data_IF_566518140647
#
_entry.id   IF_566518140647
#
_cell.length_a   1.000
_cell.length_b   1.000
_cell.length_c   1.000
_cell.angle_alpha   90.00
_cell.angle_beta   90.00
_cell.angle_gamma   90.00
#
_symmetry.space_group_name_H-M   'P 1'
#
loop_
_entity.id
_entity.type
_entity.pdbx_description
1 polymer ?
#
# COMPACT_ATOMS: atom_id res chain seq x y z
N UNK A 1 3.27 8.82 -15.78
CA UNK A 1 4.47 7.51 -15.89
C UNK A 1 4.58 6.65 -17.08
N UNK A 2 3.08 6.27 -17.69
CA UNK A 2 4.04 4.53 -18.62
C UNK A 2 4.12 5.42 -19.67
N UNK A 3 3.96 6.85 -20.25
CA UNK A 3 4.60 7.21 -21.48
C UNK A 3 6.34 7.64 -21.13
N UNK A 4 6.66 7.79 -19.86
CA UNK A 4 7.92 8.08 -19.77
C UNK A 4 9.22 7.20 -20.43
N UNK A 5 8.36 6.04 -20.00
CA UNK A 5 9.71 4.95 -21.09
C UNK A 5 9.26 4.30 -21.96
N UNK A 6 8.31 4.65 -23.00
CA UNK A 6 7.76 4.06 -23.76
C UNK A 6 9.07 3.37 -24.64
N UNK A 7 9.25 1.88 -24.52
CA UNK A 7 10.29 1.60 -26.00
C UNK A 7 11.64 0.88 -25.04
N UNK A 8 11.64 1.47 -24.19
CA UNK A 8 12.95 1.31 -23.39
C UNK A 8 13.14 0.27 -22.49
N UNK A 9 12.02 0.09 -21.67
CA UNK A 9 11.49 -0.22 -20.59
C UNK A 9 11.13 -1.33 -20.12
N UNK A 10 10.93 -2.60 -20.34
CA UNK A 10 9.86 -3.59 -19.91
C UNK A 10 9.60 -3.51 -18.19
N UNK A 11 8.60 -3.33 -17.97
CA UNK A 11 8.22 -3.09 -16.48
C UNK A 11 8.79 -4.12 -15.51
N UNK A 12 9.07 -5.37 -16.23
CA UNK A 12 9.46 -6.63 -15.79
C UNK A 12 11.13 -5.98 -14.58
N UNK A 13 11.60 -5.00 -15.01
CA UNK A 13 12.57 -4.62 -14.86
C UNK A 13 12.91 -3.65 -13.69
N UNK A 14 11.31 -3.07 -13.15
CA UNK A 14 11.18 -2.92 -11.84
C UNK A 14 11.62 -3.76 -10.77
N UNK A 15 11.38 -5.35 -10.87
CA UNK A 15 11.47 -6.19 -10.04
C UNK A 15 13.12 -6.61 -9.85
N UNK A 16 13.33 -5.99 -10.52
CA UNK A 16 15.23 -6.12 -10.43
C UNK A 16 15.88 -4.81 -9.81
N UNK A 17 14.72 -3.46 -9.13
CA UNK A 17 14.88 -2.10 -8.25
C UNK A 17 14.61 -2.94 -7.03
N UNK A 18 15.37 -3.63 -6.40
CA UNK A 18 15.26 -4.07 -4.75
C UNK A 18 15.26 -2.86 -3.78
N UNK A 19 13.65 -2.24 -3.57
CA UNK A 19 13.59 -1.44 -2.56
C UNK A 19 13.53 -1.86 -1.21
N UNK A 20 14.15 -1.20 -0.34
CA UNK A 20 14.62 -2.14 0.71
C UNK A 20 13.21 -1.90 1.97
N UNK A 21 13.00 -2.99 2.81
CA UNK A 21 12.11 -2.09 3.50
C UNK A 21 10.22 -2.62 2.99
N UNK A 22 10.34 -2.65 1.92
CA UNK A 22 8.85 -2.81 1.54
C UNK A 22 8.03 -3.65 2.29
N UNK A 23 6.98 -3.69 2.68
CA UNK A 23 5.68 -3.53 3.48
C UNK A 23 5.15 -5.00 3.22
N UNK A 24 5.01 -5.95 4.42
CA UNK A 24 4.06 -7.11 3.65
C UNK A 24 2.94 -6.83 3.38
N UNK A 25 2.60 -7.21 2.54
CA UNK A 25 1.22 -7.43 1.84
C UNK A 25 0.37 -8.35 3.08
N UNK A 26 -1.10 -7.79 2.77
CA UNK A 26 -2.02 -8.39 3.71
C UNK A 26 -2.02 -9.64 3.16
N UNK A 27 -2.15 -11.32 3.84
CA UNK A 27 -2.28 -12.55 3.55
C UNK A 27 -3.96 -12.41 2.93
N UNK A 28 -4.24 -13.31 2.07
CA UNK A 28 -5.68 -13.72 1.63
C UNK A 28 -6.40 -14.90 2.35
N UNK A 29 -5.75 -15.26 3.25
CA UNK A 29 -6.56 -16.60 4.14
C UNK A 29 -6.06 -16.19 5.72
N UNK A 30 -6.94 -16.63 6.28
CA UNK A 30 -7.03 -16.41 8.08
C UNK A 30 -6.70 -15.03 8.93
N UNK A 31 -6.54 -14.28 8.15
CA UNK A 31 -6.23 -12.81 8.86
C UNK A 31 -7.27 -12.27 9.29
N UNK A 32 -7.01 -11.79 10.45
CA UNK A 32 -8.39 -10.52 11.31
C UNK A 32 -7.90 -9.58 10.34
N UNK A 33 -9.56 -8.56 10.25
CA UNK A 33 -9.49 -7.43 9.47
C UNK A 33 -8.94 -6.19 9.82
N UNK A 34 -8.81 -5.98 11.69
CA UNK A 34 -7.73 -5.28 12.50
C UNK A 34 -6.18 -5.71 12.02
N UNK A 35 -5.75 -7.05 11.91
CA UNK A 35 -4.30 -6.87 11.57
C UNK A 35 -4.07 -6.40 10.13
N UNK A 36 -5.19 -7.12 9.18
CA UNK A 36 -4.68 -6.38 7.69
C UNK A 36 -4.98 -4.47 7.75
N UNK A 37 -5.35 -4.00 8.70
CA UNK A 37 -5.88 -2.09 8.80
C UNK A 37 -4.75 -1.96 9.39
N UNK A 38 -4.09 -2.67 10.57
CA UNK A 38 -2.39 -2.73 11.21
C UNK A 38 -0.88 -2.67 10.07
N UNK A 39 -1.66 -3.25 8.77
CA UNK A 39 -0.22 -4.03 8.05
C UNK A 39 -0.79 -3.00 7.03
N UNK A 40 -1.24 -2.31 6.81
CA UNK A 40 -1.95 -1.50 6.22
C UNK A 40 -1.50 0.40 6.49
N UNK A 41 -1.53 0.29 7.47
CA UNK A 41 -0.77 1.43 8.49
C UNK A 41 0.64 1.72 8.28
N UNK A 42 0.93 0.52 8.55
CA UNK A 42 2.44 0.37 8.64
C UNK A 42 3.26 0.35 7.43
N UNK A 43 2.26 -0.54 6.82
CA UNK A 43 2.60 0.32 5.04
C UNK A 43 2.73 1.25 4.26
N UNK A 44 1.15 1.75 4.50
CA UNK A 44 1.61 3.32 4.08
C UNK A 44 2.28 4.35 4.96
N UNK A 45 2.68 4.45 6.18
CA UNK A 45 3.75 4.90 6.79
C UNK A 45 5.44 4.90 5.87
N UNK A 46 5.81 3.74 5.90
CA UNK A 46 6.62 3.66 5.16
C UNK A 46 6.83 3.99 3.81
N UNK A 47 5.46 3.90 3.08
CA UNK A 47 5.29 4.88 1.68
C UNK A 47 5.12 6.00 1.65
N UNK A 48 4.94 6.86 2.81
CA UNK A 48 5.13 7.88 3.18
C UNK A 48 6.66 8.75 2.88
N UNK A 49 7.91 7.86 3.50
CA UNK A 49 8.84 8.43 3.81
C UNK A 49 9.49 7.88 2.10
N UNK A 50 9.09 6.77 1.75
CA UNK A 50 9.72 6.44 0.52
C UNK A 50 9.25 7.28 -0.98
N UNK A 51 8.00 8.14 -0.44
CA UNK A 51 7.22 8.85 -1.34
C UNK A 51 8.03 10.64 -1.47
N UNK A 52 8.43 10.91 -0.77
CA UNK A 52 9.87 11.82 -0.88
C UNK A 52 10.99 11.68 -2.02
N UNK A 53 11.34 10.34 -1.87
CA UNK A 53 12.33 10.13 -3.54
C UNK A 53 11.57 10.92 -5.11
N UNK A 54 10.24 10.19 -4.62
CA UNK A 54 9.05 10.63 -5.78
C UNK A 54 8.98 11.79 -6.34
N UNK A 55 9.00 12.50 -4.59
CA UNK A 55 8.61 14.08 -4.88
C UNK A 55 10.05 14.89 -5.45
N UNK A 56 11.02 13.99 -5.45
CA UNK A 56 12.41 15.13 -5.62
C UNK A 56 12.71 14.53 -7.01
N UNK A 57 11.97 13.42 -7.72
CA UNK A 57 12.52 13.20 -9.21
C UNK A 57 11.84 14.24 -10.30
N UNK A 58 10.54 14.05 -9.36
CA UNK A 58 9.46 14.69 -10.31
C UNK A 58 8.92 16.37 -9.56
N UNK A 59 9.85 17.18 -9.35
CA UNK A 59 9.51 18.36 -8.68
C UNK A 59 8.02 19.49 -8.85
N UNK A 60 8.02 19.33 -10.96
CA UNK A 60 7.11 19.91 -11.43
C UNK A 60 5.77 19.16 -11.52
N UNK A 61 6.09 17.88 -11.32
CA UNK A 61 4.77 17.12 -11.72
C UNK A 61 3.53 17.37 -10.70
N UNK A 62 2.17 17.57 -10.14
CA UNK A 62 1.61 17.39 -9.43
C UNK A 62 0.85 16.40 -8.96
N UNK A 63 1.42 15.56 -9.55
CA UNK A 63 1.21 13.64 -9.00
C UNK A 63 1.64 13.42 -8.09
N UNK A 64 3.09 13.86 -7.44
CA UNK A 64 3.31 13.51 -6.50
C UNK A 64 2.61 14.25 -4.67
N UNK A 65 2.25 15.47 -4.94
CA UNK A 65 1.51 15.98 -4.13
C UNK A 65 0.16 15.41 -3.59
N UNK A 66 -0.76 15.32 -5.09
CA UNK A 66 -1.75 14.34 -4.59
C UNK A 66 -1.59 12.92 -4.13
N UNK A 67 -0.77 12.48 -4.49
CA UNK A 67 -0.35 10.77 -3.36
C UNK A 67 0.13 10.99 -2.42
N UNK A 68 1.11 12.42 -1.98
CA UNK A 68 1.15 12.40 -0.55
C UNK A 68 -0.11 12.89 -0.11
N UNK A 69 -0.86 13.85 -0.35
CA UNK A 69 -2.06 13.98 0.34
C UNK A 69 -3.41 13.20 0.27
N UNK A 70 -3.86 12.12 -0.57
CA UNK A 70 -4.73 11.00 -0.40
C UNK A 70 -3.71 10.11 -0.01
N UNK A 71 -2.62 9.95 0.43
CA UNK A 71 -1.95 8.87 1.57
C UNK A 71 -1.97 9.63 3.00
N UNK A 72 -1.82 10.72 2.83
CA UNK A 72 -2.17 11.30 4.28
C UNK A 72 -3.36 11.19 4.91
N UNK A 73 -4.43 11.26 3.78
CA UNK A 73 -6.04 11.30 4.13
C UNK A 73 -6.05 9.59 4.67
N UNK A 74 -5.86 9.01 4.08
CA UNK A 74 -5.60 7.12 4.02
C UNK A 74 -5.20 6.86 5.52
N UNK A 75 -4.10 7.51 5.24
CA UNK A 75 -3.46 7.12 7.24
C UNK A 75 -4.35 7.32 7.98
N UNK A 76 -4.28 8.39 8.04
CA UNK A 76 -6.08 9.06 9.19
C UNK A 76 -7.37 8.32 9.52
N UNK A 77 -7.60 8.07 8.35
CA UNK A 77 -8.75 6.97 8.08
C UNK A 77 -8.14 5.81 8.58
N UNK A 78 -7.38 4.60 8.44
CA UNK A 78 -6.72 3.65 9.14
C UNK A 78 -6.20 3.88 10.54
N UNK A 79 -5.30 4.66 11.29
CA UNK A 79 -5.18 4.91 12.13
C UNK A 79 -6.72 5.15 13.38
N UNK A 80 -7.65 5.74 12.37
CA UNK A 80 -9.21 5.93 13.26
C UNK A 80 -9.64 4.35 13.32
N UNK A 81 -9.72 3.55 12.25
CA UNK A 81 -10.03 2.29 12.69
C UNK A 81 -8.98 1.16 13.17
N UNK A 82 -8.00 1.63 13.55
CA UNK A 82 -7.36 0.20 13.87
C UNK A 82 -7.45 0.47 15.60
N UNK A 83 -8.39 -0.47 16.08
CA UNK A 83 -8.07 -1.25 17.73
C UNK A 83 -7.28 -0.63 18.05
N UNK A 84 -5.94 -1.26 18.14
CA UNK A 84 -4.83 -1.64 18.95
C UNK A 84 -3.58 -0.73 18.47
N UNK A 85 -3.63 0.61 18.13
CA UNK A 85 -2.89 1.59 18.15
C UNK A 85 -1.15 1.56 18.46
N UNK A 86 -1.26 1.12 19.65
CA UNK A 86 0.22 0.90 20.44
C UNK A 86 1.00 -0.47 19.54
N UNK A 87 0.19 -1.14 19.33
CA UNK A 87 1.28 -2.39 17.64
C UNK A 87 1.32 -1.53 16.66
N UNK A 88 1.30 -0.77 16.19
CA UNK A 88 2.01 -0.09 15.14
C UNK A 88 3.43 0.36 15.01
N UNK A 89 3.46 -0.34 14.22
CA UNK A 89 5.42 0.33 13.93
C UNK A 89 5.54 1.30 13.72
N UNK A 90 6.03 2.28 14.25
CA UNK A 90 6.31 3.82 12.86
C UNK A 90 8.10 3.64 13.36
N UNK A 91 8.48 4.31 12.11
CA UNK A 91 9.66 4.30 11.75
C UNK A 91 10.39 5.64 12.48
N UNK A 92 11.40 5.26 13.05
CA UNK A 92 12.00 6.12 13.70
C UNK A 92 12.44 7.06 12.80
N UNK A 93 13.53 8.47 13.37
CA UNK A 93 13.95 9.42 12.16
C UNK A 93 15.29 9.06 11.53
N UNK A 94 15.67 8.20 12.37
CA UNK A 94 16.99 7.33 11.95
C UNK A 94 16.77 6.30 10.46
N UNK A 95 15.64 5.56 11.19
CA UNK A 95 15.22 4.55 10.32
C UNK A 95 14.83 5.23 8.91
N UNK A 96 13.92 6.01 8.76
CA UNK A 96 13.45 6.72 7.64
C UNK A 96 14.96 7.49 6.66
N UNK A 97 15.90 8.00 7.45
CA UNK A 97 16.66 8.36 7.22
C UNK A 97 17.57 7.41 6.05
N UNK A 98 17.64 6.18 6.35
CA UNK A 98 18.19 5.20 6.60
C UNK A 98 17.65 4.80 4.76
N UNK A 99 16.15 4.45 5.20
CA UNK A 99 15.00 4.21 3.85
C UNK A 99 15.53 5.34 2.68
N UNK A 100 15.53 6.07 3.02
CA UNK A 100 15.89 7.22 1.83
C UNK A 100 17.44 7.38 1.65
N UNK A 101 18.48 7.01 2.16
CA UNK A 101 19.99 6.65 1.63
C UNK A 101 19.82 5.48 0.73
N UNK A 102 19.10 4.11 1.41
CA UNK A 102 19.22 3.11 0.77
C UNK A 102 18.38 3.21 -0.79
N UNK A 103 17.39 4.18 -1.49
CA UNK A 103 16.46 4.48 -2.44
C UNK A 103 17.51 5.12 -3.44
N UNK A 104 18.50 6.22 -2.90
CA UNK A 104 19.29 7.13 -3.61
C UNK A 104 20.24 6.58 -4.84
N UNK A 105 20.41 7.32 -5.46
CA UNK A 105 20.85 5.96 -6.58
C UNK A 105 21.61 7.77 -7.31
N UNK A 106 23.22 7.40 -7.60
CA UNK A 106 23.57 7.95 -8.08
C UNK A 106 23.58 8.88 -9.96
N UNK A 107 22.71 8.31 -10.72
CA UNK A 107 22.21 8.57 -11.59
C UNK A 107 20.49 8.41 -12.30
N UNK A 108 20.65 9.92 -13.00
CA UNK A 108 19.40 9.91 -13.17
C UNK A 108 18.06 8.92 -13.77
N UNK A 109 18.97 8.02 -14.56
CA UNK A 109 17.69 6.82 -15.18
C UNK A 109 17.41 5.62 -13.69
N UNK A 110 18.46 5.52 -13.09
CA UNK A 110 18.08 4.52 -12.24
C UNK A 110 17.48 5.20 -10.96
N UNK A 111 17.36 6.73 -10.92
CA UNK A 111 16.78 7.20 -9.65
C UNK A 111 15.21 7.31 -10.51
N UNK A 112 15.49 7.96 -11.05
CA UNK A 112 13.51 7.58 -11.97
C UNK A 112 12.83 6.57 -11.62
N UNK A 113 14.11 5.61 -12.47
CA UNK A 113 13.16 3.91 -12.43
C UNK A 113 12.88 3.91 -10.88
N UNK A 114 13.51 3.69 -9.58
CA UNK A 114 13.61 3.93 -8.50
C UNK A 114 12.27 5.01 -8.04
N UNK A 115 11.89 5.56 -8.46
CA UNK A 115 10.79 6.08 -8.60
C UNK A 115 9.32 5.60 -8.61
N UNK A 116 9.19 5.23 -9.59
CA UNK A 116 8.20 4.33 -11.01
C UNK A 116 8.11 2.84 -9.94
N UNK A 117 9.45 1.97 -9.57
CA UNK A 117 9.01 1.18 -8.29
C UNK A 117 8.66 1.14 -7.25
N UNK A 118 8.80 2.60 -7.05
CA UNK A 118 8.02 2.73 -5.86
C UNK A 118 6.09 3.14 -5.78
N UNK A 119 5.97 3.60 -6.55
CA UNK A 119 4.68 4.23 -6.93
C UNK A 119 4.11 2.50 -7.48
N UNK A 120 4.26 1.95 -8.34
CA UNK A 120 4.20 0.57 -8.56
C UNK A 120 3.81 0.16 -7.39
N UNK A 121 4.65 -0.55 -6.73
CA UNK A 121 4.54 -0.94 -5.59
C UNK A 121 3.74 -0.61 -4.58
N UNK A 122 3.63 0.54 -4.55
CA UNK A 122 2.60 1.32 -3.91
C UNK A 122 1.16 0.77 -4.22
N UNK A 123 0.85 0.58 -5.81
CA UNK A 123 -0.42 0.23 -6.51
C UNK A 123 -0.45 -0.75 -5.56
N UNK A 124 0.16 -1.57 -6.20
CA UNK A 124 -0.35 -3.11 -5.67
C UNK A 124 -0.57 -3.37 -4.35
N UNK A 125 -0.18 -3.00 -3.45
CA UNK A 125 0.20 -2.85 -1.92
C UNK A 125 -1.54 -2.42 -1.75
N UNK A 126 -1.43 -1.07 -2.04
CA UNK A 126 -3.05 -0.67 -2.13
C UNK A 126 -4.31 -2.11 -2.59
N UNK A 127 -4.21 -2.60 -3.63
CA UNK A 127 -5.12 -2.74 -4.25
C UNK A 127 -5.24 -4.39 -3.53
N UNK A 128 -4.00 -4.98 -2.81
CA UNK A 128 -4.22 -6.26 -2.38
C UNK A 128 -4.72 -6.01 -0.91
N UNK A 129 -4.04 -5.30 -0.56
CA UNK A 129 -4.93 -4.63 1.05
C UNK A 129 -6.31 -4.12 0.68
N UNK A 130 -6.88 -3.84 -0.23
CA UNK A 130 -8.55 -2.88 -0.48
C UNK A 130 -9.29 -4.93 -0.79
N UNK A 131 -8.67 -5.89 -1.43
CA UNK A 131 -9.33 -6.73 -2.05
C UNK A 131 -9.49 -7.45 -0.61
N UNK A 132 -8.74 -7.67 0.10
CA UNK A 132 -8.59 -8.31 1.46
C UNK A 132 -9.90 -7.66 2.85
N UNK A 133 -10.06 -6.28 2.81
CA UNK A 133 -10.85 -5.48 3.29
C UNK A 133 -11.90 -5.68 2.81
N UNK A 134 -12.27 -5.47 0.83
CA UNK A 134 -13.93 -5.74 0.61
C UNK A 134 -14.42 -7.02 0.79
N UNK A 135 -13.42 -8.07 0.61
CA UNK A 135 -13.82 -9.69 0.22
C UNK A 135 -14.31 -10.14 1.91
N UNK A 136 -14.18 -9.28 3.07
CA UNK A 136 -14.34 -9.68 4.05
C UNK A 136 -15.11 -8.66 4.77
N UNK A 137 -15.53 -8.21 4.55
CA UNK A 137 -16.87 -6.87 4.36
C UNK A 137 -18.07 -7.83 3.71
N UNK A 138 -17.80 -8.00 2.78
CA UNK A 138 -18.71 -9.25 1.99
C UNK A 138 -19.21 -9.96 2.32
N UNK A 139 -18.19 -10.94 2.93
CA UNK A 139 -18.27 -12.39 3.97
C UNK A 139 -18.90 -12.33 5.01
N UNK A 140 -18.68 -11.04 6.00
CA UNK A 140 -19.66 -10.84 7.15
C UNK A 140 -20.87 -10.42 6.67
N UNK A 141 -21.22 -9.45 5.73
CA UNK A 141 -22.77 -9.49 5.63
C UNK A 141 -23.60 -10.84 4.95
N UNK A 142 -23.01 -11.63 4.20
CA UNK A 142 -23.45 -12.85 4.19
C UNK A 142 -23.19 -14.03 5.62
N UNK A 143 -22.91 -12.91 6.48
CA UNK A 143 -23.25 -14.79 7.47
C UNK A 143 -24.29 -14.48 8.44
N UNK A 144 -25.00 -12.59 8.07
CA UNK A 144 -25.83 -12.21 8.78
C UNK A 144 -27.30 -12.26 8.14
N UNK A 145 -27.32 -13.34 7.31
CA UNK A 145 -28.27 -13.89 6.67
C UNK A 145 -28.76 -15.16 7.18
N UNK A 146 -29.85 -15.51 8.42
CA UNK A 146 -30.56 -16.67 8.54
C UNK A 146 -31.00 -17.25 7.47
N UNK A 147 -30.77 -18.06 6.67
CA UNK A 147 -30.87 -18.85 5.64
C UNK A 147 -32.11 -19.93 6.72
N UNK A 148 -33.47 -18.82 6.80
CA UNK A 148 -34.86 -19.74 7.14
C UNK A 148 -35.45 -20.77 5.91
N UNK A 149 -35.06 -22.04 5.77
CA UNK A 149 -35.47 -22.90 5.23
C UNK A 149 -36.86 -23.45 5.67
N UNK A 150 -37.86 -22.26 5.70
CA UNK A 150 -39.49 -22.73 6.01
C UNK A 150 -39.88 -24.35 4.90
N UNK A 151 -39.24 -25.36 5.05
CA UNK A 151 -40.22 -26.32 4.38
C UNK A 151 -41.56 -26.29 4.86
N UNK A 152 -43.05 -26.00 4.12
CA UNK A 152 -44.18 -26.05 4.56
C UNK A 152 -44.57 -27.47 4.17
N UNK A 153 -44.80 -28.32 4.86
CA UNK A 153 -45.46 -29.02 4.80
C UNK A 153 -47.29 -29.34 4.63
N UNK A 154 -47.14 -29.24 3.51
CA UNK A 154 -49.04 -29.55 3.19
C UNK A 154 -49.57 -31.04 3.12
N UNK A 155 -50.11 -31.55 3.64
CA UNK A 155 -51.15 -32.09 4.29
C UNK A 155 -51.55 -33.25 2.56
#
# INVERSE_FOLDING_TARGET
FLAEFQGEVKYEFLDRYKIPSLPAKCPYSNFGQDACLRRLLEGLLVYSVLLKHVEQEYPLSRIPSEVRYYSNVLIKEVENKVKERGQVTTLSSSQQEQLLRAVDRSDTFHRRMTAHGILYNLHYFLVDCRRVIVNKRARAGRALAPVTFQQRLTT
#
